data_IF_501600316197
#
_entry.id   IF_501600316197
#
_cell.length_a   1.000
_cell.length_b   1.000
_cell.length_c   1.000
_cell.angle_alpha   90.00
_cell.angle_beta   90.00
_cell.angle_gamma   90.00
#
_symmetry.space_group_name_H-M   'P 1'
#
loop_
_entity.id
_entity.type
_entity.pdbx_description
1 polymer ?
#
# COMPACT_ATOMS: atom_id res chain seq x y z
N UNK A 1 -9.81 15.07 4.85
CA UNK A 1 -10.64 15.80 6.02
C UNK A 1 -10.24 16.35 7.45
N UNK A 2 -9.69 15.66 8.16
CA UNK A 2 -8.65 15.25 9.32
C UNK A 2 -8.07 16.85 9.52
N UNK A 3 -7.31 16.55 8.20
CA UNK A 3 -6.19 18.49 8.52
C UNK A 3 -7.17 19.34 8.51
N UNK A 4 -7.67 20.06 7.57
CA UNK A 4 -8.43 21.14 7.29
C UNK A 4 -9.68 21.12 8.56
N UNK A 5 -9.87 19.86 9.17
CA UNK A 5 -10.76 19.69 10.53
C UNK A 5 -9.97 20.27 12.02
N UNK A 6 -8.70 20.57 11.62
CA UNK A 6 -7.18 20.45 12.76
C UNK A 6 -7.56 19.31 13.89
N UNK A 7 -8.26 18.24 13.68
CA UNK A 7 -7.55 16.93 14.54
C UNK A 7 -6.83 16.62 14.75
N UNK A 8 -5.67 17.08 14.08
CA UNK A 8 -4.33 16.26 14.13
C UNK A 8 -3.65 17.48 13.46
N UNK A 9 -2.62 17.48 13.88
CA UNK A 9 -1.10 18.61 13.11
C UNK A 9 -0.19 17.86 12.88
N UNK A 10 -0.23 16.76 13.30
CA UNK A 10 1.79 15.89 12.80
C UNK A 10 0.85 14.45 12.57
N UNK A 11 0.92 13.51 11.68
CA UNK A 11 0.56 12.41 11.25
C UNK A 11 1.11 11.40 9.78
N UNK A 12 0.85 10.11 9.83
CA UNK A 12 1.55 9.20 9.20
C UNK A 12 0.47 8.98 8.04
N UNK A 13 0.86 8.68 6.70
CA UNK A 13 0.00 8.40 5.39
C UNK A 13 0.95 7.81 4.66
N UNK A 14 0.47 6.99 3.27
CA UNK A 14 0.93 6.55 2.22
C UNK A 14 1.06 7.77 1.22
N UNK A 15 2.19 7.88 0.37
CA UNK A 15 2.40 8.85 -0.74
C UNK A 15 1.44 9.19 -1.57
N UNK A 16 0.95 8.39 -2.12
CA UNK A 16 -0.65 8.66 -2.83
C UNK A 16 -1.82 9.52 -2.14
N UNK A 17 -2.24 9.51 -0.74
CA UNK A 17 -3.07 10.73 -0.41
C UNK A 17 -2.31 11.90 0.17
N UNK A 18 -1.07 11.42 0.60
CA UNK A 18 0.30 12.57 0.91
C UNK A 18 0.31 13.55 -0.46
N UNK A 19 0.19 13.42 -1.41
CA UNK A 19 -0.02 14.51 -2.87
C UNK A 19 -1.22 15.11 -2.78
N UNK A 20 -2.44 14.90 -2.35
CA UNK A 20 -3.66 15.12 -2.23
C UNK A 20 -3.87 16.37 -1.16
N UNK A 21 -3.22 15.88 -0.06
CA UNK A 21 -3.09 16.69 1.28
C UNK A 21 -2.22 17.57 0.81
N UNK A 22 -1.04 17.76 0.37
CA UNK A 22 -0.18 18.46 -0.28
C UNK A 22 -0.65 19.75 -1.07
N UNK A 23 -1.50 18.98 -2.47
CA UNK A 23 -1.95 20.13 -2.90
C UNK A 23 -2.88 21.17 -2.52
N UNK A 24 -3.85 20.37 -2.23
CA UNK A 24 -5.28 20.89 -1.46
C UNK A 24 -5.24 21.27 -1.01
N UNK A 25 -4.53 20.89 0.69
CA UNK A 25 -4.07 21.32 2.24
C UNK A 25 -3.14 22.08 2.42
N UNK A 26 -2.37 22.22 1.55
CA UNK A 26 -0.62 22.94 2.16
C UNK A 26 -0.36 22.11 2.76
N UNK A 27 -0.59 20.34 3.19
CA UNK A 27 0.09 20.07 4.38
C UNK A 27 1.80 19.70 3.70
N UNK A 28 2.76 19.99 4.42
CA UNK A 28 3.75 19.86 4.42
C UNK A 28 4.21 18.13 4.60
N UNK A 29 5.25 17.82 3.66
CA UNK A 29 6.02 16.33 3.86
C UNK A 29 7.31 16.85 5.00
N UNK A 30 7.20 16.17 6.32
CA UNK A 30 7.83 16.24 7.44
C UNK A 30 9.28 15.66 7.17
N UNK A 31 8.70 14.51 6.78
CA UNK A 31 9.95 13.23 6.80
C UNK A 31 9.08 11.84 5.73
N UNK A 32 10.04 11.14 5.82
CA UNK A 32 9.75 9.60 4.97
C UNK A 32 9.88 8.62 5.96
N UNK A 33 8.90 7.97 6.84
CA UNK A 33 8.71 7.13 7.56
C UNK A 33 10.05 5.81 7.11
N UNK A 34 9.26 5.07 5.88
CA UNK A 34 9.65 3.69 5.12
C UNK A 34 9.17 3.66 4.18
N UNK A 35 9.62 2.26 3.20
CA UNK A 35 9.46 2.47 2.29
C UNK A 35 8.09 1.03 2.15
N UNK A 36 6.79 0.73 1.47
CA UNK A 36 5.57 0.25 1.50
C UNK A 36 5.89 -0.52 0.49
N UNK A 37 6.68 -0.64 -0.40
CA UNK A 37 6.79 -1.05 -1.64
C UNK A 37 6.37 -2.81 -1.62
N UNK A 38 6.49 -3.65 -1.44
CA UNK A 38 6.73 -5.00 -0.72
C UNK A 38 5.42 -5.25 -0.37
N UNK A 39 4.87 -4.32 0.38
CA UNK A 39 3.53 -5.25 1.34
C UNK A 39 2.31 -4.21 0.79
N UNK A 40 2.61 -3.78 -0.12
CA UNK A 40 1.70 -3.43 -1.21
C UNK A 40 1.63 -4.13 -2.27
N UNK A 41 0.13 -5.36 -2.35
CA UNK A 41 0.58 -6.27 -3.64
C UNK A 41 -0.81 -6.51 -4.17
N UNK A 42 -0.47 -7.21 -5.35
CA UNK A 42 -1.76 -7.79 -6.31
C UNK A 42 -1.61 -9.39 -5.45
N UNK A 43 -2.53 -9.49 -4.97
CA UNK A 43 -2.75 -11.69 -4.99
C UNK A 43 -3.71 -12.05 -5.63
N UNK A 44 -3.72 -13.41 -5.48
CA UNK A 44 -4.11 -14.31 -5.96
C UNK A 44 -4.68 -15.66 -5.26
N UNK A 45 -5.38 -16.11 -5.76
CA UNK A 45 -5.58 -18.06 -5.17
C UNK A 45 -4.81 -18.85 -5.52
N UNK A 46 -4.24 -19.75 -5.44
CA UNK A 46 -3.08 -20.83 -5.82
C UNK A 46 -3.45 -21.45 -7.29
N UNK A 47 -4.41 -21.41 -7.66
CA UNK A 47 -4.99 -22.41 -8.74
C UNK A 47 -5.04 -21.58 -9.76
N UNK A 48 -4.65 -20.24 -9.58
CA UNK A 48 -5.01 -18.73 -10.98
C UNK A 48 -4.08 -19.03 -12.31
N UNK A 49 -4.67 -19.23 -12.95
CA UNK A 49 -4.03 -19.00 -14.29
C UNK A 49 -2.76 -18.16 -14.61
N UNK A 50 -2.84 -16.53 -13.34
CA UNK A 50 -2.40 -15.58 -13.80
C UNK A 50 -1.08 -15.85 -13.18
N UNK A 51 -0.42 -17.17 -12.22
CA UNK A 51 0.37 -17.42 -11.92
C UNK A 51 1.55 -18.27 -13.05
N UNK A 52 0.88 -19.22 -13.52
CA UNK A 52 1.34 -19.75 -15.15
C UNK A 52 2.04 -18.81 -15.84
N UNK A 53 2.02 -17.38 -15.88
CA UNK A 53 3.19 -16.66 -16.67
C UNK A 53 4.21 -15.90 -15.76
N UNK A 54 5.58 -16.10 -15.55
CA UNK A 54 5.97 -15.11 -14.97
C UNK A 54 7.02 -14.18 -15.84
N UNK A 55 6.91 -13.64 -15.69
CA UNK A 55 8.15 -12.16 -16.54
C UNK A 55 7.71 -11.75 -17.98
N UNK A 56 6.42 -12.30 -18.08
CA UNK A 56 5.87 -11.25 -19.99
C UNK A 56 6.53 -10.72 -20.12
N UNK A 57 6.72 -9.56 -19.34
CA UNK A 57 7.42 -7.94 -19.41
C UNK A 57 8.59 -8.67 -19.19
N UNK A 58 9.74 -8.78 -19.41
CA UNK A 58 11.55 -9.03 -19.66
C UNK A 58 11.79 -7.81 -18.55
N UNK A 59 11.41 -6.66 -18.54
CA UNK A 59 12.02 -5.87 -17.26
C UNK A 59 11.31 -5.88 -16.29
N UNK A 60 10.77 -6.41 -16.11
CA UNK A 60 9.98 -7.13 -14.72
C UNK A 60 9.98 -8.34 -14.68
N UNK A 61 10.76 -9.32 -14.58
CA UNK A 61 11.10 -10.54 -14.29
C UNK A 61 10.16 -11.28 -13.49
N UNK A 62 9.63 -10.51 -12.28
CA UNK A 62 9.05 -11.11 -11.05
C UNK A 62 7.86 -11.02 -10.88
N UNK A 63 6.96 -10.25 -11.71
CA UNK A 63 5.84 -10.02 -12.17
C UNK A 63 5.06 -11.26 -12.92
N UNK A 64 3.81 -11.63 -12.42
CA UNK A 64 2.86 -12.80 -13.11
C UNK A 64 2.15 -12.44 -13.88
N UNK A 65 1.51 -12.91 -14.48
CA UNK A 65 0.47 -12.54 -15.89
C UNK A 65 0.97 -12.23 -16.99
N UNK A 66 -0.14 -12.35 -17.88
CA UNK A 66 -0.05 -12.10 -18.59
C UNK A 66 -1.77 -11.29 -19.81
N UNK A 67 -1.06 -10.65 -20.49
CA UNK A 67 -2.57 -9.41 -20.77
C UNK A 67 -3.98 -10.49 -20.87
N UNK A 68 -3.64 -11.53 -21.66
CA UNK A 68 -5.17 -12.52 -22.11
C UNK A 68 -5.44 -13.12 -20.93
N UNK A 69 -4.60 -13.64 -19.66
CA UNK A 69 -4.90 -13.82 -18.89
C UNK A 69 -5.95 -12.76 -17.42
N UNK A 70 -5.70 -11.89 -17.61
CA UNK A 70 -5.95 -10.72 -17.09
C UNK A 70 -7.33 -9.65 -17.80
N UNK A 71 -7.47 -9.41 -19.46
CA UNK A 71 -8.50 -9.00 -20.20
C UNK A 71 -9.78 -10.03 -19.02
N UNK A 72 -10.88 -8.59 -19.08
CA UNK A 72 -12.35 -8.73 -18.46
C UNK A 72 -12.29 -9.20 -17.13
N UNK A 73 -11.07 -9.46 -16.39
CA UNK A 73 -10.56 -10.03 -15.15
C UNK A 73 -11.25 -9.10 -13.92
N UNK A 74 -11.37 -9.90 -12.66
CA UNK A 74 -12.35 -8.64 -11.60
C UNK A 74 -11.63 -8.54 -10.62
N UNK A 75 -11.12 -7.25 -10.21
CA UNK A 75 -9.75 -6.93 -9.52
C UNK A 75 -10.38 -6.45 -8.22
N UNK A 76 -10.71 -6.88 -6.73
CA UNK A 76 -11.02 -6.22 -6.10
C UNK A 76 -10.00 -5.13 -5.04
N UNK A 77 -10.45 -3.79 -5.02
CA UNK A 77 -9.24 -2.93 -4.64
C UNK A 77 -10.26 -1.60 -4.13
N UNK A 78 -9.23 -1.30 -2.58
CA UNK A 78 -9.72 -0.09 -2.74
C UNK A 78 -9.16 1.08 -3.18
N UNK A 79 -9.88 2.08 -3.87
CA UNK A 79 -9.74 2.84 -4.87
C UNK A 79 -9.42 3.97 -4.12
N UNK A 80 -8.50 5.16 -4.70
CA UNK A 80 -7.56 6.08 -4.53
C UNK A 80 -6.82 5.58 -3.11
N UNK A 81 -6.19 4.83 -3.12
CA UNK A 81 -4.89 4.37 -2.15
C UNK A 81 -3.58 3.69 -2.87
N UNK A 82 -3.09 3.49 -1.91
CA UNK A 82 -2.37 2.40 -2.25
C UNK A 82 -2.63 0.99 -3.03
N UNK A 83 -3.25 0.76 -2.29
CA UNK A 83 -3.92 -0.75 -3.32
C UNK A 83 -4.32 -0.31 -4.57
N UNK A 84 -4.26 0.75 -4.86
CA UNK A 84 -4.92 1.36 -6.12
C UNK A 84 -3.96 1.66 -7.05
N UNK A 85 -2.75 1.81 -6.52
CA UNK A 85 -1.55 1.95 -6.92
C UNK A 85 -0.89 0.72 -7.39
N UNK A 86 -0.60 -0.53 -6.49
CA UNK A 86 0.19 -1.53 -7.13
C UNK A 86 -0.49 -1.90 -8.08
N UNK A 87 -2.58 -1.90 -8.21
CA UNK A 87 -3.07 -2.23 -9.49
C UNK A 87 -2.75 -1.58 -10.51
N UNK A 88 -2.50 -0.19 -10.63
CA UNK A 88 -2.44 0.58 -11.76
C UNK A 88 -1.04 0.13 -12.41
N UNK A 89 0.17 0.12 -11.62
CA UNK A 89 1.29 -0.20 -11.80
C UNK A 89 1.55 -2.09 -12.50
N UNK A 90 0.81 -2.70 -11.85
CA UNK A 90 1.13 -4.16 -12.49
C UNK A 90 -0.11 -4.26 -13.77
N UNK A 91 -0.82 -3.22 -13.52
CA UNK A 91 -1.34 -3.50 -15.07
C UNK A 91 -0.96 -2.65 -16.29
N UNK A 92 0.19 -1.65 -15.92
CA UNK A 92 1.06 -1.06 -16.52
C UNK A 92 2.19 -1.95 -17.20
N UNK A 93 2.42 -2.76 -16.27
CA UNK A 93 3.59 -3.62 -16.65
C UNK A 93 3.04 -4.21 -17.15
N UNK A 94 1.87 -4.89 -17.63
CA UNK A 94 1.79 -5.79 -18.42
C UNK A 94 0.80 -5.27 -19.88
N UNK A 95 0.99 -3.67 -20.21
CA UNK A 95 0.45 -3.22 -21.04
C UNK A 95 -1.12 -2.79 -21.22
N UNK A 96 -1.28 -3.15 -19.79
CA UNK A 96 -3.03 -3.06 -19.45
C UNK A 96 -3.41 -1.37 -19.33
N UNK A 97 -4.79 -1.23 -19.18
CA UNK A 97 -5.50 -0.30 -18.40
C UNK A 97 -6.62 -0.42 -17.94
N UNK A 98 -7.18 0.80 -17.07
CA UNK A 98 -8.27 0.32 -16.36
C UNK A 98 -9.80 -0.50 -16.90
N UNK A 99 -9.60 -0.45 -18.05
CA UNK A 99 -11.04 -0.12 -19.39
C UNK A 99 -10.58 -1.64 -19.46
N UNK A 100 -9.44 -2.38 -19.55
CA UNK A 100 -9.13 -3.63 -19.60
C UNK A 100 -9.59 -4.63 -18.72
N UNK A 101 -10.31 -4.12 -17.51
CA UNK A 101 -10.01 -5.16 -16.42
C UNK A 101 -11.57 -4.56 -15.34
N UNK A 102 -12.36 -4.96 -14.74
CA UNK A 102 -13.88 -4.64 -14.04
C UNK A 102 -12.89 -4.69 -12.61
N UNK A 103 -12.91 -3.20 -11.82
CA UNK A 103 -12.70 -3.28 -10.70
C UNK A 103 -13.88 -2.75 -9.75
N UNK A 104 -13.89 -3.70 -9.03
CA UNK A 104 -14.91 -3.59 -7.73
C UNK A 104 -14.15 -2.53 -6.30
N UNK A 105 -14.61 -1.95 -6.28
CA UNK A 105 -14.12 -0.78 -5.37
C UNK A 105 -14.30 -1.40 -3.83
N UNK A 106 -14.06 -2.11 -2.86
CA UNK A 106 -14.33 -1.83 -1.42
C UNK A 106 -13.29 -1.58 -0.37
N UNK A 107 -13.49 -1.47 0.68
CA UNK A 107 -12.61 -1.38 2.06
C UNK A 107 -11.73 -2.87 1.80
N UNK A 108 -10.55 -3.02 2.91
CA UNK A 108 -9.37 -4.05 2.95
C UNK A 108 -10.43 -5.13 3.70
N UNK A 109 -11.17 -4.98 4.40
CA UNK A 109 -11.89 -6.15 5.03
C UNK A 109 -12.54 -6.57 4.24
N UNK A 110 -13.09 -5.85 3.64
CA UNK A 110 -14.21 -6.13 2.72
C UNK A 110 -13.83 -6.95 1.43
N UNK A 111 -12.28 -6.78 1.22
CA UNK A 111 -12.23 -7.39 0.01
C UNK A 111 -11.46 -8.57 0.19
N UNK A 112 -11.09 -8.80 1.50
CA UNK A 112 -10.12 -10.04 2.15
C UNK A 112 -11.69 -11.25 2.08
N UNK A 113 -12.33 -10.51 2.76
CA UNK A 113 -13.79 -11.80 2.89
C UNK A 113 -14.23 -12.04 1.30
N UNK A 114 -14.64 -10.95 0.72
CA UNK A 114 -14.65 -11.01 -0.73
C UNK A 114 -14.16 -11.99 -1.68
N UNK A 115 -13.02 -11.81 -1.42
CA UNK A 115 -11.90 -12.71 -2.24
C UNK A 115 -11.79 -14.08 -1.41
N UNK A 116 -12.17 -14.29 -0.15
CA UNK A 116 -12.23 -15.51 0.22
C UNK A 116 -13.61 -16.61 0.19
N UNK A 117 -14.62 -15.49 -0.02
CA UNK A 117 -15.72 -16.23 -0.73
C UNK A 117 -15.93 -16.55 -2.17
N UNK A 118 -15.00 -16.69 -2.80
CA UNK A 118 -14.96 -16.26 -4.05
C UNK A 118 -14.89 -15.75 -5.66
N UNK A 119 -15.32 -14.20 -4.67
CA UNK A 119 -15.46 -13.38 -5.75
C UNK A 119 -14.37 -12.80 -6.26
N UNK A 120 -14.28 -12.08 -7.32
CA UNK A 120 -12.99 -11.27 -7.95
C UNK A 120 -11.92 -12.52 -8.11
N UNK A 121 -11.00 -12.39 -9.39
CA UNK A 121 -9.78 -12.72 -10.05
C UNK A 121 -8.75 -12.58 -9.06
N UNK A 122 -8.67 -11.43 -8.80
CA UNK A 122 -7.39 -10.81 -8.37
C UNK A 122 -7.77 -9.76 -7.04
N UNK A 123 -6.87 -9.47 -6.16
CA UNK A 123 -7.14 -8.35 -4.91
C UNK A 123 -6.10 -8.05 -4.84
N UNK A 124 -6.28 -6.49 -4.61
CA UNK A 124 -5.19 -5.80 -4.33
C UNK A 124 -5.24 -5.12 -2.40
N UNK A 125 -4.06 -5.54 -1.96
CA UNK A 125 -3.66 -5.38 -0.60
C UNK A 125 -2.96 -4.83 0.06
N UNK A 126 -2.99 -4.22 1.04
CA UNK A 126 -1.56 -3.97 1.99
C UNK A 126 -1.72 -4.76 3.47
N UNK A 127 -0.41 -4.12 4.09
CA UNK A 127 -0.24 -4.99 5.29
C UNK A 127 -1.11 -3.95 6.12
N UNK A 128 -2.05 -4.56 7.15
CA UNK A 128 -1.77 -6.39 7.55
C UNK A 128 -2.67 -7.24 6.85
N UNK A 129 -3.39 -6.92 5.82
CA UNK A 129 -4.45 -7.69 5.26
C UNK A 129 -3.50 -8.63 3.85
N UNK A 130 -2.84 -8.10 3.42
CA UNK A 130 -1.88 -9.06 2.88
C UNK A 130 -1.28 -10.41 3.42
N UNK A 131 -1.13 -10.44 4.95
CA UNK A 131 -0.60 -11.53 5.52
C UNK A 131 -1.73 -12.48 5.87
N UNK A 132 -3.00 -12.09 6.09
CA UNK A 132 -4.34 -12.83 6.44
C UNK A 132 -4.53 -13.57 4.59
N UNK A 133 -4.29 -13.40 4.01
CA UNK A 133 -3.72 -13.63 2.29
C UNK A 133 -2.91 -14.68 2.11
N UNK A 134 -1.74 -14.52 2.63
CA UNK A 134 -0.69 -15.65 2.88
C UNK A 134 -0.97 -16.32 3.74
N UNK A 135 -1.68 -16.41 4.75
CA UNK A 135 -2.23 -17.18 5.82
C UNK A 135 -3.28 -18.13 5.46
N UNK A 136 -3.70 -17.71 4.59
CA UNK A 136 -5.23 -18.42 3.51
C UNK A 136 -4.61 -19.46 2.24
N UNK A 137 -3.05 -19.15 1.90
CA UNK A 137 -2.75 -19.54 1.25
C UNK A 137 -2.30 -19.23 -0.60
N UNK A 138 -3.10 -17.84 -0.60
CA UNK A 138 -3.10 -17.16 -1.63
C UNK A 138 -1.64 -16.27 -1.99
N UNK A 139 -1.08 -16.15 -3.21
CA UNK A 139 0.11 -16.15 -4.05
C UNK A 139 -0.26 -14.31 -4.49
N UNK A 140 1.15 -13.39 -4.13
CA UNK A 140 1.42 -12.69 -4.69
C UNK A 140 1.76 -12.75 -5.90
N UNK A 141 1.03 -12.01 -7.11
CA UNK A 141 1.37 -11.84 -8.60
C UNK A 141 2.01 -10.69 -8.58
N UNK A 142 2.26 -9.55 -7.80
CA UNK A 142 2.96 -8.35 -8.27
C UNK A 142 2.51 -7.81 -6.84
N UNK A 143 4.02 -7.15 -6.33
CA UNK A 143 4.55 -5.99 -5.61
C UNK A 143 4.99 -4.93 -6.27
N UNK A 144 4.79 -3.09 -5.44
CA UNK A 144 5.53 -1.97 -6.30
C UNK A 144 6.81 -2.70 -6.43
N UNK A 145 7.53 -3.08 -5.87
CA UNK A 145 8.74 -3.29 -5.89
C UNK A 145 9.19 -3.87 -7.09
N UNK A 146 8.54 -5.20 -7.42
CA UNK A 146 8.52 -6.05 -9.16
C UNK A 146 8.24 -5.72 -10.20
N UNK A 147 7.22 -4.28 -9.73
CA UNK A 147 6.68 -3.22 -10.68
C UNK A 147 7.96 -2.03 -10.80
N UNK A 148 8.66 -2.33 -9.93
CA UNK A 148 9.90 -0.91 -10.29
C UNK A 148 9.96 0.85 -9.26
N UNK A 149 8.76 0.22 -8.29
CA UNK A 149 8.08 2.04 -8.30
C UNK A 149 8.46 1.83 -6.69
N UNK A 150 8.91 2.73 -6.11
CA UNK A 150 8.95 2.82 -4.44
C UNK A 150 7.45 3.40 -3.84
N UNK A 151 7.05 3.19 -2.93
CA UNK A 151 6.11 3.57 -1.99
C UNK A 151 6.15 3.60 -0.98
N UNK A 152 6.89 5.09 -0.77
CA UNK A 152 6.60 5.78 0.72
C UNK A 152 5.74 5.87 1.68
N UNK A 153 5.91 5.58 2.54
CA UNK A 153 5.30 6.04 3.82
C UNK A 153 5.86 7.48 4.55
N UNK A 154 4.87 8.66 4.53
CA UNK A 154 5.31 10.27 4.99
C UNK A 154 4.77 10.14 6.21
N UNK A 155 5.56 11.18 6.85
CA UNK A 155 5.20 11.83 7.96
C UNK A 155 4.77 13.38 7.28
N UNK A 156 2.96 13.89 8.00
CA UNK A 156 2.99 15.22 7.42
C UNK A 156 2.43 16.17 8.58
N UNK A 157 2.83 17.12 7.98
CA UNK A 157 2.51 18.35 9.08
C UNK A 157 1.39 19.34 8.61
N UNK A 158 0.23 19.75 9.35
CA UNK A 158 -0.28 21.13 8.98
C UNK A 158 0.70 22.19 8.94
N UNK A 159 0.24 23.26 7.72
CA UNK A 159 1.36 23.84 7.68
C UNK A 159 1.35 25.11 8.86
N UNK A 160 0.54 25.83 9.08
CA UNK A 160 0.79 26.79 10.03
C UNK A 160 0.78 26.03 11.73
N UNK A 161 0.87 24.76 12.01
CA UNK A 161 1.44 24.22 13.27
C UNK A 161 3.13 24.46 12.89
N UNK A 162 3.49 23.53 11.52
CA UNK A 162 4.99 23.12 11.28
C UNK A 162 5.78 24.65 11.58
N UNK A 163 5.07 25.68 10.94
CA UNK A 163 5.95 27.11 10.71
C UNK A 163 5.54 27.90 11.90
N UNK A 164 4.77 27.87 13.62
CA UNK A 164 4.68 28.27 14.48
C UNK A 164 5.53 27.94 15.30
N UNK A 165 5.91 26.00 15.15
CA UNK A 165 6.52 24.94 16.21
C UNK A 165 7.90 24.45 15.63
N UNK A 166 8.93 24.85 14.84
CA UNK A 166 9.27 24.16 13.84
C UNK A 166 10.63 23.12 14.93
N UNK A 167 10.79 23.69 16.36
CA UNK A 167 11.35 23.03 17.39
C UNK A 167 10.49 21.79 17.75
N UNK A 168 9.13 22.15 18.00
CA UNK A 168 8.37 20.67 18.70
C UNK A 168 7.94 19.60 17.62
N UNK A 169 7.73 19.76 15.99
CA UNK A 169 7.99 19.16 14.97
C UNK A 169 9.33 18.53 15.14
N UNK A 170 10.64 19.33 15.42
CA UNK A 170 12.09 17.94 15.20
C UNK A 170 11.70 17.21 16.31
N UNK A 171 11.34 17.44 17.48
CA UNK A 171 11.45 17.12 18.63
C UNK A 171 10.21 15.02 18.19
N UNK A 172 9.28 15.32 17.54
CA UNK A 172 8.57 14.78 17.72
C UNK A 172 8.89 13.93 16.35
N UNK A 173 9.49 14.33 15.47
CA UNK A 173 10.28 13.12 14.36
C UNK A 173 11.83 12.57 15.28
N UNK A 174 11.78 12.86 16.21
CA UNK A 174 13.55 12.66 17.22
C UNK A 174 12.81 11.68 17.82
N UNK A 175 11.35 11.69 18.23
CA UNK A 175 10.78 10.43 18.99
C UNK A 175 10.30 9.24 17.93
N UNK A 176 9.44 9.66 17.34
CA UNK A 176 9.15 8.87 16.37
C UNK A 176 10.49 7.49 15.65
N UNK A 177 11.04 8.39 15.19
CA UNK A 177 12.70 7.68 14.83
C UNK A 177 13.45 7.06 15.82
N UNK A 178 13.31 7.48 17.14
CA UNK A 178 13.87 6.09 18.09
C UNK A 178 13.18 5.25 18.10
N UNK A 179 11.70 5.34 18.30
CA UNK A 179 11.02 4.37 17.67
C UNK A 179 11.26 3.32 17.04
N UNK A 180 11.33 3.73 15.52
CA UNK A 180 11.90 2.88 14.68
C UNK A 180 13.00 2.04 14.65
N UNK A 181 14.09 3.10 15.27
CA UNK A 181 15.60 2.41 15.32
C UNK A 181 15.41 1.38 16.57
N UNK A 182 14.35 1.53 18.00
CA UNK A 182 14.37 0.47 18.62
C UNK A 182 13.40 -0.93 18.41
N UNK A 183 12.33 -0.54 17.39
CA UNK A 183 11.98 -1.61 16.73
C UNK A 183 12.82 -2.16 15.65
N UNK A 184 13.89 -1.78 15.05
CA UNK A 184 14.65 -2.70 14.07
C UNK A 184 15.72 -3.27 14.75
N UNK A 185 15.96 -2.91 16.06
CA UNK A 185 17.12 -3.46 17.25
C UNK A 185 17.20 -4.50 17.77
N UNK A 186 15.67 -4.38 18.27
CA UNK A 186 15.02 -4.81 19.95
C UNK A 186 13.65 -5.42 18.81
N UNK A 187 13.08 -5.65 18.15
CA UNK A 187 11.88 -6.23 17.68
C UNK A 187 11.08 -7.07 18.38
N UNK A 188 11.83 -8.24 18.41
CA UNK A 188 11.61 -9.68 19.17
C UNK A 188 11.15 -8.95 20.78
N UNK A 189 11.70 -8.35 21.36
CA UNK A 189 11.22 -8.08 22.54
C UNK A 189 10.37 -7.17 22.64
N UNK A 190 10.05 -6.65 21.87
CA UNK A 190 8.73 -5.36 21.75
C UNK A 190 7.66 -6.52 21.29
N UNK A 191 7.60 -7.49 20.82
CA UNK A 191 7.06 -7.94 20.11
C UNK A 191 5.39 -8.35 21.06
N UNK A 192 5.47 -9.08 22.21
CA UNK A 192 4.60 -9.09 23.23
C UNK A 192 3.85 -8.16 23.78
N UNK A 193 4.72 -6.77 23.83
CA UNK A 193 3.98 -5.44 23.51
C UNK A 193 2.90 -5.42 22.60
N UNK A 194 3.07 -5.40 21.48
CA UNK A 194 2.40 -5.72 20.28
C UNK A 194 1.14 -6.24 20.23
N UNK A 195 0.90 -7.34 21.10
CA UNK A 195 0.37 -8.46 20.92
C UNK A 195 -1.12 -8.10 22.04
N UNK A 196 -0.65 -6.35 22.61
CA UNK A 196 -1.34 -6.75 23.67
C UNK A 196 -3.20 -5.45 23.22
N UNK A 197 -2.53 -4.95 21.98
CA UNK A 197 -2.89 -4.00 21.25
C UNK A 197 -4.00 -4.90 20.17
#
# INVERSE_FOLDING_TARGET
EAIPAKQWVIGGLGGVPMVVGAVRYGAYLIAIANDESITNVIMVRPDSPILKTKGYNKQFPEVYGKPEDIKGKTILCTTVSSAHYVMSNWLKVLGLKYKDVVIKNMDQAQAVAAFESGVGDAVALWAPHLYNGLNKGWKIAADLKMCGVALPVVLIGEKEFCDKNPELVAKSLRVFFRGINLINREGEKILPEYKRF
#
